data_IF_963871983963
#
_entry.id   IF_963871983963
#
_cell.length_a   1.000
_cell.length_b   1.000
_cell.length_c   1.000
_cell.angle_alpha   90.00
_cell.angle_beta   90.00
_cell.angle_gamma   90.00
#
_symmetry.space_group_name_H-M   'P 1'
#
loop_
_entity.id
_entity.type
_entity.pdbx_description
1 polymer ?
#
# COMPACT_ATOMS: atom_id res chain seq x y z
N UNK A 1 -11.58 -4.69 -32.51
CA UNK A 1 -12.35 -5.43 -32.29
C UNK A 1 -11.21 -5.88 -30.68
N UNK A 2 -11.35 -4.59 -29.81
CA UNK A 2 -10.83 -5.05 -28.58
C UNK A 2 -11.26 -6.08 -27.33
N UNK A 3 -10.81 -7.09 -27.43
CA UNK A 3 -10.50 -8.23 -26.71
C UNK A 3 -10.69 -7.79 -25.05
N UNK A 4 -11.97 -6.94 -24.34
CA UNK A 4 -11.92 -7.17 -22.91
C UNK A 4 -11.97 -8.37 -22.40
N UNK A 5 -10.63 -8.48 -22.31
CA UNK A 5 -9.99 -10.11 -21.31
C UNK A 5 -10.66 -9.90 -19.73
N UNK A 6 -11.44 -10.37 -19.75
CA UNK A 6 -13.16 -10.18 -18.43
C UNK A 6 -12.00 -10.96 -17.58
N UNK A 7 -11.17 -10.39 -16.48
CA UNK A 7 -9.95 -10.82 -15.97
C UNK A 7 -11.05 -11.94 -14.89
N UNK A 8 -10.42 -13.34 -14.77
CA UNK A 8 -10.94 -14.09 -13.95
C UNK A 8 -11.13 -13.44 -12.36
N UNK A 9 -12.00 -14.24 -11.07
CA UNK A 9 -11.85 -13.91 -10.45
C UNK A 9 -10.82 -14.47 -9.20
N UNK A 10 -10.00 -15.36 -9.97
CA UNK A 10 -8.60 -15.89 -9.13
C UNK A 10 -7.62 -15.36 -10.20
N UNK A 11 -7.44 -14.60 -11.05
CA UNK A 11 -6.63 -13.81 -11.62
C UNK A 11 -6.67 -12.35 -10.82
N UNK A 12 -7.90 -11.64 -10.38
CA UNK A 12 -8.10 -10.94 -9.47
C UNK A 12 -7.78 -10.40 -8.57
N UNK A 13 -7.46 -11.67 -7.42
CA UNK A 13 -7.10 -12.11 -5.89
C UNK A 13 -5.29 -11.83 -6.42
N UNK A 14 -4.85 -12.73 -7.24
CA UNK A 14 -3.38 -12.91 -7.71
C UNK A 14 -2.92 -11.25 -7.77
N UNK A 15 -3.78 -10.57 -8.76
CA UNK A 15 -2.74 -8.80 -8.89
C UNK A 15 -3.51 -8.16 -8.12
N UNK A 16 -4.37 -8.37 -7.02
CA UNK A 16 -4.52 -7.51 -6.13
C UNK A 16 -3.47 -7.80 -4.82
N UNK A 17 -2.90 -8.87 -4.35
CA UNK A 17 -1.90 -9.22 -3.74
C UNK A 17 -0.50 -9.26 -4.28
N UNK A 18 -0.46 -9.41 -5.21
CA UNK A 18 0.95 -8.76 -6.15
C UNK A 18 1.09 -7.02 -6.08
N UNK A 19 0.20 -6.34 -6.12
CA UNK A 19 0.05 -4.94 -6.38
C UNK A 19 0.35 -4.75 -4.70
N UNK A 20 -0.01 -5.26 -3.65
CA UNK A 20 0.36 -4.72 -2.35
C UNK A 20 1.68 -5.69 -1.89
N UNK A 21 2.56 -6.45 -2.43
CA UNK A 21 3.55 -6.54 -2.31
C UNK A 21 4.22 -5.70 -2.88
N UNK A 22 4.04 -5.32 -4.37
CA UNK A 22 4.45 -4.34 -5.03
C UNK A 22 4.84 -2.65 -3.99
N UNK A 23 3.96 -2.25 -3.51
CA UNK A 23 3.40 -1.43 -2.57
C UNK A 23 4.55 -1.63 -1.82
N UNK A 24 4.50 -2.53 -0.70
CA UNK A 24 5.06 -2.62 0.48
C UNK A 24 6.67 -2.94 -0.04
N UNK A 25 7.31 -3.24 -0.76
CA UNK A 25 8.81 -3.52 -1.58
C UNK A 25 9.14 -1.56 -1.62
N UNK A 26 8.24 -1.23 -2.28
CA UNK A 26 8.62 0.05 -2.69
C UNK A 26 8.68 1.52 -1.24
N UNK A 27 8.02 0.90 0.00
CA UNK A 27 7.94 1.38 0.87
C UNK A 27 9.25 1.17 1.95
N UNK A 28 9.75 -0.56 2.20
CA UNK A 28 10.82 -0.86 2.52
C UNK A 28 12.20 -0.01 1.54
N UNK A 29 12.11 0.29 0.34
CA UNK A 29 12.85 0.87 -0.40
C UNK A 29 12.82 2.30 -0.19
N UNK A 30 11.98 3.35 0.33
CA UNK A 30 11.92 4.73 0.37
C UNK A 30 12.63 4.45 1.67
N UNK A 31 12.06 3.97 2.73
CA UNK A 31 12.92 3.85 4.39
C UNK A 31 14.22 3.51 3.78
N UNK A 32 14.89 2.46 3.21
CA UNK A 32 15.72 2.40 3.38
C UNK A 32 17.05 3.62 2.56
N UNK A 33 16.38 4.05 1.27
CA UNK A 33 16.97 5.50 0.47
C UNK A 33 16.84 6.38 1.64
N UNK A 34 15.74 6.35 1.93
CA UNK A 34 15.79 7.56 2.91
C UNK A 34 16.95 7.60 4.60
N UNK A 35 17.39 6.76 4.69
CA UNK A 35 18.54 6.71 5.50
C UNK A 35 20.11 7.08 4.98
N UNK A 36 19.80 7.03 3.94
CA UNK A 36 21.47 7.97 3.16
C UNK A 36 21.39 8.97 2.57
N UNK A 37 20.21 9.83 3.59
CA UNK A 37 19.98 11.17 3.03
C UNK A 37 21.25 11.91 3.61
N UNK A 38 21.30 13.14 3.66
CA UNK A 38 22.64 14.07 4.58
C UNK A 38 21.90 14.41 5.58
N UNK A 39 22.32 14.59 6.51
CA UNK A 39 21.83 14.93 7.65
C UNK A 39 20.94 13.77 8.72
N UNK A 40 20.44 12.74 8.27
CA UNK A 40 20.04 11.63 8.65
C UNK A 40 20.16 10.75 9.77
N UNK A 41 21.46 10.78 10.94
CA UNK A 41 21.70 10.98 12.16
C UNK A 41 21.47 12.04 12.92
N UNK A 42 21.89 13.28 12.21
CA UNK A 42 20.65 14.09 13.69
C UNK A 42 19.45 14.38 13.49
N UNK A 43 18.79 14.20 12.45
CA UNK A 43 17.03 13.70 12.09
C UNK A 43 17.24 12.55 13.05
N UNK A 44 17.92 11.25 13.22
CA UNK A 44 17.23 9.91 14.19
C UNK A 44 17.78 10.44 15.48
N UNK A 45 18.55 11.43 15.88
CA UNK A 45 18.84 11.99 16.77
C UNK A 45 18.18 12.51 17.55
N UNK A 46 17.32 13.77 17.05
CA UNK A 46 16.23 14.40 17.48
C UNK A 46 14.86 13.52 17.42
N UNK A 47 14.61 12.84 16.53
CA UNK A 47 13.20 11.59 16.52
C UNK A 47 13.21 10.98 17.54
N UNK A 48 14.41 10.65 18.33
CA UNK A 48 14.58 9.28 19.07
C UNK A 48 14.48 9.89 20.64
N UNK A 49 14.14 12.10 20.92
CA UNK A 49 13.84 12.33 21.82
C UNK A 49 12.13 12.91 21.80
N UNK A 50 12.06 12.60 20.34
CA UNK A 50 10.67 13.54 20.45
C UNK A 50 9.72 11.93 20.16
N UNK A 51 9.85 11.10 19.31
CA UNK A 51 8.93 9.61 19.50
C UNK A 51 8.63 9.41 20.53
N UNK A 52 7.33 9.17 20.93
CA UNK A 52 6.70 8.25 21.99
C UNK A 52 6.54 6.81 21.35
N UNK A 53 6.64 5.89 22.29
CA UNK A 53 6.33 4.47 22.22
C UNK A 53 4.93 4.10 21.08
N UNK A 54 4.12 4.96 21.68
CA UNK A 54 2.83 5.21 21.19
C UNK A 54 2.77 5.65 19.71
N UNK A 55 3.72 6.48 19.00
CA UNK A 55 4.05 7.15 17.55
C UNK A 55 3.95 5.63 16.98
N UNK A 56 5.20 5.46 17.91
CA UNK A 56 6.31 4.47 16.96
C UNK A 56 5.10 2.87 16.74
N UNK A 57 4.39 2.69 17.78
CA UNK A 57 3.36 1.47 17.24
C UNK A 57 2.35 1.88 16.18
N UNK A 58 2.00 3.31 16.44
CA UNK A 58 0.96 3.35 15.65
C UNK A 58 1.35 3.77 13.98
N UNK A 59 2.89 3.74 13.74
CA UNK A 59 3.21 3.33 12.06
C UNK A 59 3.48 2.03 12.37
N UNK A 60 4.02 1.61 13.33
CA UNK A 60 4.06 -0.36 12.68
C UNK A 60 2.80 -0.69 12.75
N UNK A 61 1.74 -0.71 13.09
CA UNK A 61 0.19 -1.06 12.85
C UNK A 61 0.05 -0.54 11.34
N UNK A 62 0.24 0.95 10.97
CA UNK A 62 -0.21 1.15 9.61
C UNK A 62 0.82 0.64 8.55
N UNK A 63 2.11 0.49 9.23
CA UNK A 63 2.73 -0.83 8.19
C UNK A 63 2.06 -2.28 7.54
N UNK A 64 1.34 -2.46 9.04
CA UNK A 64 0.88 -4.31 8.92
C UNK A 64 -0.32 -4.26 7.78
N UNK A 65 -1.05 -2.95 7.70
CA UNK A 65 -2.09 -3.05 6.68
C UNK A 65 -1.54 -3.53 5.22
N UNK A 66 -0.76 -3.16 4.31
CA UNK A 66 0.02 -3.64 3.56
C UNK A 66 -0.06 -5.28 3.21
N UNK A 67 1.16 -5.81 4.35
CA UNK A 67 1.23 -6.85 4.92
C UNK A 67 0.33 -8.03 5.09
N UNK A 68 -0.93 -7.42 5.56
CA UNK A 68 -1.75 -8.37 5.89
C UNK A 68 -2.94 -8.50 4.28
N UNK A 69 -2.58 -6.87 3.80
CA UNK A 69 -3.59 -7.40 2.60
C UNK A 69 -2.94 -8.31 1.79
N UNK A 70 -1.67 -8.51 1.61
CA UNK A 70 -1.20 -9.13 0.81
C UNK A 70 -2.09 -10.66 0.76
N UNK A 71 -2.14 -11.28 2.38
CA UNK A 71 -2.81 -12.77 2.40
C UNK A 71 -4.25 -11.89 2.37
N UNK A 72 -4.74 -11.33 2.53
CA UNK A 72 -6.42 -10.74 2.70
C UNK A 72 -6.74 -10.86 1.00
N UNK A 73 -5.81 -10.21 0.35
CA UNK A 73 -7.01 -10.34 -1.22
C UNK A 73 -6.65 -11.60 -1.89
N UNK A 74 -5.97 -12.82 -1.06
CA UNK A 74 -6.52 -14.50 -2.05
C UNK A 74 -7.32 -14.90 -0.90
N UNK A 75 -7.63 -14.71 0.40
CA UNK A 75 -8.07 -15.25 0.86
C UNK A 75 -9.83 -15.18 0.96
N UNK A 76 -9.63 -13.94 1.26
CA UNK A 76 -11.25 -13.02 1.52
C UNK A 76 -12.34 -13.30 0.06
N UNK A 77 -13.47 -13.36 0.24
CA UNK A 77 -14.68 -13.36 -0.78
C UNK A 77 -14.52 -11.98 -1.37
N UNK A 78 -15.18 -11.77 -2.72
CA UNK A 78 -15.16 -10.60 -3.21
C UNK A 78 -15.54 -9.30 -2.40
N UNK A 79 -16.71 -9.40 -1.68
CA UNK A 79 -17.30 -8.22 -1.20
C UNK A 79 -16.29 -7.58 -0.10
N UNK A 80 -15.84 -8.20 0.79
CA UNK A 80 -14.92 -8.41 1.89
C UNK A 80 -13.66 -7.89 1.42
N UNK A 81 -13.21 -8.24 -0.07
CA UNK A 81 -12.02 -7.88 -0.42
C UNK A 81 -11.96 -6.47 -0.84
N UNK A 82 -13.13 -5.84 -1.60
CA UNK A 82 -13.69 -4.93 -2.02
C UNK A 82 -13.79 -3.67 -0.70
N UNK A 83 -14.29 -3.93 0.53
CA UNK A 83 -14.07 -3.00 1.52
C UNK A 83 -13.30 -3.19 2.09
N UNK A 84 -12.41 -3.86 2.26
CA UNK A 84 -10.72 -3.81 3.44
C UNK A 84 -10.23 -2.88 1.94
N UNK A 85 -9.98 -2.58 0.56
CA UNK A 85 -9.13 -2.13 -0.23
C UNK A 85 -9.22 -0.90 0.08
N UNK A 86 -10.80 -0.43 -0.21
CA UNK A 86 -11.34 0.75 -0.38
C UNK A 86 -11.21 1.52 1.19
N UNK A 87 -11.05 0.89 2.33
CA UNK A 87 -10.28 1.70 3.45
C UNK A 87 -8.99 1.60 3.54
N UNK A 88 -8.23 0.11 3.15
CA UNK A 88 -7.05 0.45 3.10
C UNK A 88 -5.92 1.57 2.57
N UNK A 89 -6.45 1.54 0.82
CA UNK A 89 -5.78 2.16 0.19
C UNK A 89 -5.76 3.88 0.44
N UNK A 90 -7.07 4.51 0.75
CA UNK A 90 -7.21 6.33 1.70
C UNK A 90 -6.03 5.98 2.82
N UNK A 91 -5.88 5.26 3.93
CA UNK A 91 -4.97 5.21 5.05
C UNK A 91 -3.45 5.30 4.43
N UNK A 92 -3.06 3.90 3.78
CA UNK A 92 -1.55 3.80 3.02
C UNK A 92 -1.51 5.10 2.42
N UNK A 93 -2.61 5.74 1.48
CA UNK A 93 -2.23 6.76 0.79
C UNK A 93 -1.58 8.12 1.62
N UNK A 94 -2.31 8.20 3.20
CA UNK A 94 -1.97 9.62 4.05
C UNK A 94 -0.94 9.27 4.77
N UNK A 95 -0.56 7.39 4.97
CA UNK A 95 0.57 7.36 5.45
C UNK A 95 1.64 7.59 4.95
N UNK A 96 1.53 7.84 3.75
CA UNK A 96 2.91 7.77 2.31
C UNK A 96 2.94 9.31 2.67
N UNK A 97 1.67 10.10 2.62
CA UNK A 97 1.85 11.47 2.38
C UNK A 97 2.38 12.17 3.58
N UNK A 98 1.89 11.76 5.11
CA UNK A 98 2.25 12.20 6.23
C UNK A 98 3.68 11.57 6.88
N UNK A 99 3.45 10.31 6.46
CA UNK A 99 4.79 9.37 7.02
C UNK A 99 6.46 10.65 6.50
N UNK A 100 6.14 10.93 5.74
CA UNK A 100 6.96 11.55 4.76
C UNK A 100 7.53 12.93 5.88
N UNK A 101 8.89 12.74 6.03
CA UNK A 101 9.25 13.98 7.11
C UNK A 101 9.50 15.28 6.71
N UNK A 102 9.72 15.81 7.20
CA UNK A 102 9.74 17.21 7.39
C UNK A 102 11.02 17.77 6.48
N UNK A 103 10.82 18.27 5.23
CA UNK A 103 11.47 18.70 4.54
C UNK A 103 11.89 16.79 3.44
N UNK A 104 11.09 16.31 2.61
CA UNK A 104 11.00 14.80 2.49
C UNK A 104 12.59 15.18 0.91
N UNK A 105 13.23 14.29 0.89
CA UNK A 105 14.09 13.92 -0.10
C UNK A 105 13.82 13.71 -1.71
N UNK A 106 14.15 14.16 -2.45
CA UNK A 106 13.74 14.01 -3.79
C UNK A 106 13.60 12.23 -4.19
N UNK A 107 14.18 11.38 -3.74
CA UNK A 107 14.28 10.16 -3.54
C UNK A 107 12.78 9.34 -3.38
N UNK A 108 12.31 10.29 -1.77
CA UNK A 108 11.23 9.79 -1.27
C UNK A 108 10.19 10.39 -1.85
N UNK A 109 10.21 11.60 -2.68
CA UNK A 109 8.48 11.72 -3.28
C UNK A 109 8.73 10.57 -4.69
N UNK A 110 9.40 10.67 -4.92
CA UNK A 110 9.92 9.58 -6.32
C UNK A 110 9.19 8.40 -5.68
N UNK A 111 9.31 7.62 -4.49
CA UNK A 111 8.82 6.39 -4.29
C UNK A 111 7.34 6.78 -4.12
N UNK A 112 7.10 7.59 -2.99
CA UNK A 112 5.70 8.41 -2.91
C UNK A 112 4.84 8.17 -4.20
N UNK A 113 5.37 8.61 -5.19
CA UNK A 113 4.67 9.05 -6.61
C UNK A 113 3.88 8.01 -7.05
N UNK A 114 4.96 6.99 -6.68
CA UNK A 114 4.87 5.07 -7.51
C UNK A 114 3.75 4.64 -6.89
N UNK A 115 3.80 4.65 -5.41
CA UNK A 115 3.21 3.71 -4.58
C UNK A 115 1.94 4.24 -4.12
N UNK A 116 1.72 6.00 -4.98
CA UNK A 116 0.58 6.40 -4.85
C UNK A 116 -0.12 6.04 -6.40
N UNK A 117 0.49 6.09 -7.25
CA UNK A 117 -0.41 5.44 -8.81
C UNK A 117 -0.81 4.13 -8.34
N UNK A 118 0.27 3.27 -8.01
CA UNK A 118 -0.11 1.44 -7.76
C UNK A 118 -1.27 1.13 -6.46
N UNK A 119 -1.37 2.27 -5.43
CA UNK A 119 -2.54 2.17 -4.85
C UNK A 119 -3.97 2.85 -5.03
N UNK A 120 -3.76 3.85 -6.29
CA UNK A 120 -4.97 4.64 -7.31
C UNK A 120 -4.92 3.24 -8.28
N UNK A 121 -4.35 2.29 -8.74
CA UNK A 121 -4.69 0.97 -9.66
C UNK A 121 -5.37 0.20 -8.74
N UNK A 122 -5.04 0.11 -7.29
CA UNK A 122 -5.75 -1.17 -6.57
C UNK A 122 -6.71 -0.81 -6.12
N UNK A 123 -7.09 0.28 -6.12
CA UNK A 123 -8.31 0.95 -6.19
C UNK A 123 -9.60 0.95 -6.79
N UNK A 124 -9.00 0.78 -8.10
CA UNK A 124 -9.83 0.46 -9.50
C UNK A 124 -9.86 -0.64 -9.91
N UNK A 125 -9.05 -1.67 -9.49
CA UNK A 125 -9.03 -3.53 -9.78
C UNK A 125 -10.36 -3.61 -8.63
N UNK A 126 -10.24 -3.33 -7.59
CA UNK A 126 -11.26 -3.25 -6.26
C UNK A 126 -12.84 -3.19 -6.76
N UNK A 127 -12.31 -1.80 -7.59
CA UNK A 127 -13.68 -1.37 -7.84
C UNK A 127 -14.19 -2.03 -8.95
N UNK A 128 -13.64 -2.19 -10.47
CA UNK A 128 -14.06 -3.17 -11.48
C UNK A 128 -13.96 -4.33 -11.43
N UNK A 129 -14.24 -5.19 -10.67
CA UNK A 129 -13.76 -6.63 -10.05
C UNK A 129 -15.55 -7.54 -10.66
N UNK A 130 -15.15 -8.33 -11.52
CA UNK A 130 -16.60 -8.45 -11.73
C UNK A 130 -17.41 -9.36 -11.48
N UNK A 131 -18.82 -9.58 -11.64
CA UNK A 131 -19.91 -10.40 -10.74
C UNK A 131 -19.13 -11.82 -11.23
N UNK A 132 -19.07 -12.96 -10.38
CA UNK A 132 -18.96 -14.00 -10.29
C UNK A 132 -20.93 -14.36 -10.44
N UNK A 133 -20.56 -14.53 -11.93
CA UNK A 133 -22.37 -14.77 -12.31
C UNK A 133 -22.22 -16.69 -11.58
N UNK A 134 -22.92 -17.09 -10.71
CA UNK A 134 -23.41 -18.10 -10.29
C UNK A 134 -23.75 -19.35 -11.01
N UNK A 135 -23.01 -20.21 -11.97
CA UNK A 135 -23.04 -20.90 -13.03
C UNK A 135 -24.28 -21.77 -12.12
N UNK A 136 -25.37 -21.92 -11.83
CA UNK A 136 -26.47 -22.83 -11.40
C UNK A 136 -26.58 -24.07 -12.66
N UNK A 137 -25.83 -25.12 -12.35
CA UNK A 137 -26.55 -26.52 -12.70
C UNK A 137 -27.56 -26.85 -12.80
#
# INVERSE_FOLDING_TARGET
>A
MKTEKKNSPIESKIVLSTLWIFVLINMIYADIMGMLRPGYLELLEQASKELTSGAVLTFSILLEIPIILILLSRILSRKWNRICNFIAVPISIIYVIFGGLTNPPISYIFFATIEIIALIIILYLACKWPKQEMIEE
#
